data_IF_998556230907
#
_entry.id   IF_998556230907
#
_cell.length_a   1.000
_cell.length_b   1.000
_cell.length_c   1.000
_cell.angle_alpha   90.00
_cell.angle_beta   90.00
_cell.angle_gamma   90.00
#
_symmetry.space_group_name_H-M   'P 1'
#
loop_
_entity.id
_entity.type
_entity.pdbx_description
1 polymer ?
#
# COMPACT_ATOMS: atom_id res chain seq x y z
N UNK A 1 -23.97 18.08 67.40
CA UNK A 1 -24.10 17.89 65.76
C UNK A 1 -23.43 18.91 65.28
N UNK A 2 -22.35 18.61 64.72
CA UNK A 2 -20.67 19.94 64.61
C UNK A 2 -20.24 19.36 63.15
N UNK A 3 -19.70 18.33 63.38
CA UNK A 3 -18.65 17.62 62.52
C UNK A 3 -18.14 16.55 61.21
N UNK A 4 -19.26 16.11 61.68
CA UNK A 4 -19.26 14.77 60.60
C UNK A 4 -20.08 15.11 59.46
N UNK A 5 -21.49 16.16 59.69
CA UNK A 5 -22.72 16.52 58.89
C UNK A 5 -21.57 17.27 57.72
N UNK A 6 -20.21 18.44 58.57
CA UNK A 6 -19.61 18.90 57.81
C UNK A 6 -18.76 18.55 56.46
N UNK A 7 -17.86 17.22 56.96
CA UNK A 7 -17.62 16.48 56.38
C UNK A 7 -18.12 15.75 54.80
N UNK A 8 -19.62 15.72 55.64
CA UNK A 8 -20.05 15.05 54.58
C UNK A 8 -20.98 15.97 53.41
N UNK A 9 -20.75 16.88 53.62
CA UNK A 9 -21.28 18.39 53.06
C UNK A 9 -19.89 18.65 51.77
N UNK A 10 -18.84 18.89 52.68
CA UNK A 10 -17.49 19.03 51.92
C UNK A 10 -17.26 17.60 50.93
N UNK A 11 -17.80 16.77 51.15
CA UNK A 11 -17.20 15.42 50.05
C UNK A 11 -18.02 15.74 49.19
N UNK A 12 -19.70 15.89 49.08
CA UNK A 12 -20.38 15.80 48.19
C UNK A 12 -19.98 16.83 47.08
N UNK A 13 -19.81 18.05 48.01
CA UNK A 13 -19.82 19.13 46.54
C UNK A 13 -18.48 19.29 45.85
N UNK A 14 -17.47 18.05 46.83
CA UNK A 14 -16.10 18.03 45.52
C UNK A 14 -16.66 16.86 44.51
N UNK A 15 -17.32 15.37 44.80
CA UNK A 15 -18.04 14.82 43.55
C UNK A 15 -19.05 15.58 42.71
N UNK A 16 -19.55 16.76 43.00
CA UNK A 16 -20.45 17.48 41.88
C UNK A 16 -19.42 18.13 41.09
N UNK A 17 -18.22 19.35 41.71
CA UNK A 17 -17.78 19.74 40.62
C UNK A 17 -16.86 19.20 39.96
N UNK A 18 -16.49 17.67 40.41
CA UNK A 18 -15.72 16.81 39.83
C UNK A 18 -16.36 16.27 38.34
N UNK A 19 -17.50 16.14 38.72
CA UNK A 19 -18.73 15.28 37.70
C UNK A 19 -18.89 16.72 36.40
N UNK A 20 -18.99 17.92 37.06
CA UNK A 20 -18.93 19.27 36.35
C UNK A 20 -17.64 19.00 34.97
N UNK A 21 -16.64 19.42 35.77
CA UNK A 21 -15.06 18.96 34.75
C UNK A 21 -15.19 18.00 33.88
N UNK A 22 -15.81 17.33 34.40
CA UNK A 22 -15.84 15.68 33.26
C UNK A 22 -16.90 15.55 32.46
N UNK A 23 -17.88 16.18 32.66
CA UNK A 23 -19.00 16.79 31.22
C UNK A 23 -18.48 18.04 30.42
N UNK A 24 -17.93 19.10 31.11
CA UNK A 24 -17.37 19.45 30.39
C UNK A 24 -16.18 19.42 29.46
N UNK A 25 -15.46 18.79 29.98
CA UNK A 25 -14.23 18.01 29.09
C UNK A 25 -14.93 17.05 28.32
N UNK A 26 -15.66 16.50 28.39
CA UNK A 26 -16.59 15.36 27.63
C UNK A 26 -17.06 15.73 26.34
N UNK A 27 -17.90 16.95 26.76
CA UNK A 27 -18.21 18.27 25.81
C UNK A 27 -17.31 18.82 24.87
N UNK A 28 -16.32 19.08 25.19
CA UNK A 28 -15.14 19.87 24.33
C UNK A 28 -14.88 18.81 23.34
N UNK A 29 -14.61 17.58 24.26
CA UNK A 29 -13.77 16.39 23.33
C UNK A 29 -14.66 16.28 21.89
N UNK A 30 -16.19 15.97 22.01
CA UNK A 30 -16.93 15.63 21.12
C UNK A 30 -17.05 16.06 20.09
N UNK A 31 -16.70 17.83 20.62
CA UNK A 31 -17.16 18.68 19.44
C UNK A 31 -16.10 18.52 18.41
N UNK A 32 -14.41 18.33 19.24
CA UNK A 32 -13.08 18.22 18.29
C UNK A 32 -12.93 17.25 17.77
N UNK A 33 -13.61 16.11 18.03
CA UNK A 33 -13.93 14.77 17.19
C UNK A 33 -14.49 14.93 16.43
N UNK A 34 -15.71 16.12 16.22
CA UNK A 34 -16.91 15.69 14.96
C UNK A 34 -16.31 16.70 14.26
N UNK A 35 -15.97 17.42 14.95
CA UNK A 35 -14.83 18.36 13.99
C UNK A 35 -13.72 17.51 13.00
N UNK A 36 -13.17 17.25 13.88
CA UNK A 36 -11.71 16.04 13.34
C UNK A 36 -12.37 15.47 12.16
N UNK A 37 -13.28 14.09 12.34
CA UNK A 37 -14.26 13.32 11.37
C UNK A 37 -14.97 14.16 10.12
N UNK A 38 -15.22 15.22 10.26
CA UNK A 38 -16.22 16.42 9.15
C UNK A 38 -14.63 17.06 8.36
N UNK A 39 -13.31 17.17 8.99
CA UNK A 39 -12.42 17.74 8.21
C UNK A 39 -11.88 16.33 7.07
N UNK A 40 -11.65 15.35 7.64
CA UNK A 40 -11.31 13.94 7.09
C UNK A 40 -12.27 13.65 5.71
N UNK A 41 -13.42 14.23 6.39
CA UNK A 41 -14.56 13.54 5.37
C UNK A 41 -14.33 14.85 4.18
N UNK A 42 -14.32 15.95 4.84
CA UNK A 42 -14.23 17.08 3.65
C UNK A 42 -13.23 16.89 2.84
N UNK A 43 -12.18 16.58 3.14
CA UNK A 43 -10.49 15.96 2.87
C UNK A 43 -10.32 14.47 1.77
N UNK A 44 -11.18 14.07 2.45
CA UNK A 44 -11.73 12.62 1.50
C UNK A 44 -12.64 12.59 0.27
N UNK A 45 -13.69 13.54 0.30
CA UNK A 45 -14.47 14.01 -0.56
C UNK A 45 -13.60 14.94 -1.97
N UNK A 46 -12.92 15.88 -1.08
CA UNK A 46 -11.88 16.69 -2.19
C UNK A 46 -11.16 15.96 -3.00
N UNK A 47 -10.75 14.59 -2.14
CA UNK A 47 -9.23 14.24 -2.80
C UNK A 47 -10.00 13.42 -3.74
N UNK A 48 -11.67 12.70 -3.62
CA UNK A 48 -12.10 11.65 -4.26
C UNK A 48 -12.55 12.86 -5.39
N UNK A 49 -13.35 13.80 -5.11
CA UNK A 49 -13.32 15.11 -6.20
C UNK A 49 -12.15 15.46 -7.28
N UNK A 50 -11.21 15.46 -6.65
CA UNK A 50 -9.96 15.63 -7.62
C UNK A 50 -9.52 14.09 -8.32
N UNK A 51 -9.49 12.94 -7.99
CA UNK A 51 -9.25 11.58 -8.48
C UNK A 51 -10.38 11.22 -9.33
N UNK A 52 -11.81 11.37 -9.69
CA UNK A 52 -13.16 11.41 -10.31
C UNK A 52 -12.58 12.43 -11.17
N UNK A 53 -12.37 13.89 -11.29
CA UNK A 53 -12.06 14.86 -12.31
C UNK A 53 -11.25 14.74 -12.93
N UNK A 54 -9.79 14.21 -12.43
CA UNK A 54 -8.75 13.88 -13.32
C UNK A 54 -8.54 12.85 -13.78
N UNK A 55 -9.68 11.93 -13.31
CA UNK A 55 -10.05 10.22 -14.28
C UNK A 55 -10.60 10.50 -15.26
N UNK A 56 -11.95 11.41 -15.08
CA UNK A 56 -12.97 12.02 -16.34
C UNK A 56 -12.29 12.77 -17.17
N UNK A 57 -11.68 13.91 -17.09
CA UNK A 57 -10.66 14.38 -18.10
C UNK A 57 -9.83 13.06 -18.82
N UNK A 58 -8.70 12.55 -17.89
CA UNK A 58 -8.20 12.03 -18.55
C UNK A 58 -8.67 10.65 -19.59
N UNK A 59 -10.01 10.30 -19.29
CA UNK A 59 -10.11 8.84 -20.02
C UNK A 59 -10.77 9.69 -21.45
N UNK A 60 -11.33 11.09 -21.42
CA UNK A 60 -11.89 12.31 -21.96
C UNK A 60 -10.52 13.07 -23.13
N UNK A 61 -9.29 12.71 -22.77
CA UNK A 61 -8.18 13.49 -23.82
C UNK A 61 -7.70 11.90 -24.41
N UNK A 62 -7.66 11.08 -23.54
CA UNK A 62 -7.70 9.58 -24.64
C UNK A 62 -8.49 9.37 -25.46
N UNK A 63 -9.58 9.55 -24.95
CA UNK A 63 -10.72 9.16 -26.21
C UNK A 63 -10.44 9.88 -27.46
N UNK A 64 -10.25 11.23 -27.08
CA UNK A 64 -9.84 12.11 -28.37
C UNK A 64 -8.53 12.14 -28.86
N UNK A 65 -7.79 12.09 -28.01
CA UNK A 65 -6.77 11.49 -29.09
C UNK A 65 -6.50 10.50 -29.74
N UNK A 66 -7.17 9.39 -29.39
CA UNK A 66 -7.04 8.23 -30.72
C UNK A 66 -8.07 8.37 -31.79
N UNK A 67 -8.60 9.63 -31.70
CA UNK A 67 -9.51 10.39 -32.65
C UNK A 67 -8.72 11.28 -33.89
N UNK A 68 -7.27 11.59 -33.18
CA UNK A 68 -6.92 12.29 -33.90
C UNK A 68 -5.70 12.06 -35.00
N UNK A 69 -4.40 12.47 -35.16
CA UNK A 69 -3.39 12.20 -35.99
C UNK A 69 -2.75 11.08 -35.67
N UNK A 70 -1.79 10.44 -36.61
CA UNK A 70 -1.24 9.75 -35.98
C UNK A 70 -0.55 9.07 -34.82
N UNK A 71 0.32 10.44 -34.53
CA UNK A 71 1.13 10.91 -33.30
C UNK A 71 0.25 11.13 -32.23
N UNK A 72 -1.02 11.50 -31.71
CA UNK A 72 -1.66 11.43 -30.95
C UNK A 72 -2.17 10.22 -30.98
N UNK A 73 -2.69 9.22 -31.72
CA UNK A 73 -3.10 7.82 -31.47
C UNK A 73 -2.10 6.96 -31.37
N UNK A 74 -1.15 7.14 -30.90
CA UNK A 74 0.67 6.55 -31.12
C UNK A 74 0.51 6.55 -29.21
N UNK A 75 0.54 8.15 -29.43
CA UNK A 75 0.98 8.83 -27.46
C UNK A 75 -0.18 7.77 -26.77
N UNK A 76 -1.29 8.12 -27.13
CA UNK A 76 -2.70 7.83 -26.16
C UNK A 76 -2.57 6.10 -26.21
N UNK A 77 -1.88 4.96 -26.94
CA UNK A 77 -1.43 4.12 -26.89
C UNK A 77 -0.31 3.86 -26.45
N UNK A 78 0.38 4.30 -26.06
CA UNK A 78 1.54 4.53 -25.25
C UNK A 78 1.29 4.91 -23.39
N UNK A 79 0.06 5.75 -23.47
CA UNK A 79 -0.05 6.36 -21.84
C UNK A 79 -0.89 5.17 -21.47
N UNK A 80 -2.12 4.35 -22.02
CA UNK A 80 -2.78 3.33 -21.94
C UNK A 80 -2.22 1.98 -21.60
N UNK A 81 -0.96 1.59 -22.42
CA UNK A 81 -0.14 0.49 -22.19
C UNK A 81 0.60 0.83 -20.87
N UNK A 82 1.36 2.43 -20.49
CA UNK A 82 2.31 2.54 -19.50
C UNK A 82 0.96 2.73 -18.17
N UNK A 83 -0.06 2.73 -18.38
CA UNK A 83 -1.37 2.53 -17.21
C UNK A 83 -1.67 1.01 -17.09
N UNK A 84 -1.74 0.43 -18.10
CA UNK A 84 -2.14 -1.16 -17.86
C UNK A 84 -0.65 -2.09 -16.94
N UNK A 85 0.71 -1.80 -17.69
CA UNK A 85 1.50 -2.14 -17.07
C UNK A 85 2.00 -1.81 -15.89
N UNK A 86 1.89 -0.67 -15.23
CA UNK A 86 1.40 -0.32 -13.77
C UNK A 86 0.88 -0.57 -13.06
N UNK A 87 -0.47 -0.59 -13.36
CA UNK A 87 -1.61 -1.79 -12.73
C UNK A 87 -1.22 -3.18 -12.49
N UNK A 88 -1.03 -3.64 -13.57
CA UNK A 88 -0.24 -5.23 -13.47
C UNK A 88 0.82 -5.21 -12.30
N UNK A 89 1.68 -4.39 -12.52
CA UNK A 89 3.04 -4.54 -11.55
C UNK A 89 3.10 -4.40 -10.45
N UNK A 90 2.17 -3.30 -9.81
CA UNK A 90 1.43 -3.12 -8.68
C UNK A 90 0.72 -4.50 -7.91
N UNK A 91 -0.36 -4.68 -8.94
CA UNK A 91 -1.02 -6.26 -8.31
C UNK A 91 0.11 -7.09 -8.29
N UNK A 92 1.33 -7.59 -9.28
CA UNK A 92 2.29 -8.61 -9.21
C UNK A 92 2.87 -8.36 -7.46
N UNK A 93 3.90 -6.85 -7.19
CA UNK A 93 4.42 -7.27 -5.96
C UNK A 93 3.29 -6.54 -4.95
N UNK A 94 2.20 -6.46 -4.61
CA UNK A 94 1.50 -6.24 -3.53
C UNK A 94 1.43 -8.29 -3.45
N UNK A 95 0.86 -8.80 -4.51
CA UNK A 95 0.96 -10.35 -4.00
C UNK A 95 2.20 -10.87 -3.73
N UNK A 96 3.51 -10.85 -4.45
CA UNK A 96 4.70 -10.60 -3.84
C UNK A 96 5.15 -10.53 -2.40
N UNK A 97 4.57 -9.28 -1.73
CA UNK A 97 5.34 -9.10 -0.75
C UNK A 97 4.01 -8.64 0.49
N UNK A 98 2.47 -9.19 0.22
CA UNK A 98 2.05 -9.12 1.13
C UNK A 98 1.77 -10.49 1.63
N UNK A 99 2.25 -10.80 2.76
CA UNK A 99 2.00 -12.05 3.35
C UNK A 99 2.10 -11.93 4.63
N UNK A 100 1.12 -13.30 5.75
CA UNK A 100 1.02 -12.86 7.44
C UNK A 100 1.82 -14.56 7.66
N UNK A 101 1.95 -15.56 6.81
CA UNK A 101 2.26 -16.94 7.16
C UNK A 101 2.83 -17.53 6.10
N UNK A 102 3.11 -18.88 6.17
CA UNK A 102 3.55 -19.58 4.99
C UNK A 102 2.53 -19.90 4.17
N UNK A 103 1.55 -20.24 4.51
CA UNK A 103 0.63 -20.87 3.77
C UNK A 103 0.56 -19.56 2.59
N UNK A 104 0.24 -18.35 2.81
CA UNK A 104 0.01 -16.91 2.13
C UNK A 104 1.61 -16.78 1.17
N UNK A 105 2.45 -16.86 1.65
CA UNK A 105 3.70 -17.25 1.05
C UNK A 105 4.06 -17.76 0.14
N UNK A 106 3.50 -19.07 0.22
CA UNK A 106 3.93 -20.32 -0.56
C UNK A 106 2.63 -20.06 -2.08
N UNK A 107 1.83 -19.87 -1.76
CA UNK A 107 0.93 -19.82 -3.23
C UNK A 107 0.98 -18.31 -3.94
N UNK A 108 1.78 -17.42 -3.65
CA UNK A 108 2.12 -16.40 -4.69
C UNK A 108 2.40 -16.43 -6.01
N UNK A 109 2.96 -17.69 -5.94
CA UNK A 109 3.00 -18.29 -7.76
C UNK A 109 1.74 -18.83 -8.41
N UNK A 110 0.78 -19.04 -7.72
CA UNK A 110 -0.19 -19.57 -7.99
C UNK A 110 -1.05 -18.85 -8.53
N UNK A 111 -1.02 -17.08 -7.69
CA UNK A 111 -1.88 -16.21 -7.77
C UNK A 111 -1.82 -15.62 -8.46
N UNK A 112 -0.20 -15.11 -9.17
CA UNK A 112 -0.03 -14.52 -9.98
C UNK A 112 0.56 -14.68 -11.17
N UNK A 113 -0.05 -16.29 -11.63
CA UNK A 113 0.63 -17.24 -12.87
C UNK A 113 0.26 -16.15 -13.75
N UNK A 114 -1.23 -15.67 -14.23
CA UNK A 114 -1.63 -14.98 -15.28
C UNK A 114 -0.91 -13.64 -15.51
N UNK A 115 -0.23 -13.24 -14.68
CA UNK A 115 0.80 -11.60 -14.86
C UNK A 115 1.78 -12.14 -15.47
N UNK A 116 2.70 -13.14 -15.07
CA UNK A 116 3.56 -13.50 -15.37
C UNK A 116 4.05 -14.99 -16.51
N UNK A 117 4.88 -14.99 -17.02
CA UNK A 117 5.66 -15.71 -17.96
C UNK A 117 5.73 -17.38 -16.67
N UNK A 118 5.81 -18.60 -17.27
CA UNK A 118 6.09 -19.86 -16.43
C UNK A 118 7.87 -19.68 -16.30
N UNK A 119 8.64 -19.45 -17.15
CA UNK A 119 10.10 -18.96 -16.28
C UNK A 119 10.38 -17.88 -15.70
N UNK A 120 9.55 -16.75 -15.18
CA UNK A 120 9.68 -16.10 -13.70
C UNK A 120 8.64 -16.85 -12.54
N UNK A 121 8.12 -17.72 -12.80
CA UNK A 121 7.14 -18.46 -11.99
C UNK A 121 7.93 -19.44 -10.93
N UNK A 122 9.55 -19.69 -11.87
CA UNK A 122 10.43 -20.66 -11.53
C UNK A 122 11.85 -20.34 -10.73
N UNK A 123 11.41 -18.72 -10.56
CA UNK A 123 12.77 -17.97 -10.19
C UNK A 123 12.48 -17.93 -8.60
N UNK A 124 13.10 -18.56 -7.94
CA UNK A 124 13.40 -18.81 -6.70
C UNK A 124 13.28 -17.96 -5.90
N UNK A 125 14.27 -16.39 -6.28
CA UNK A 125 14.40 -15.74 -5.74
C UNK A 125 13.04 -14.96 -5.40
N UNK A 126 11.77 -15.12 -6.11
CA UNK A 126 10.67 -14.31 -6.29
C UNK A 126 9.72 -15.46 -5.78
N UNK A 127 9.97 -16.68 -5.70
CA UNK A 127 8.66 -17.54 -5.82
C UNK A 127 9.38 -19.02 -4.75
N UNK A 128 10.25 -18.78 -4.23
CA UNK A 128 11.52 -19.73 -3.47
C UNK A 128 10.25 -20.17 -2.19
N UNK A 129 10.39 -21.39 -1.50
CA UNK A 129 9.42 -22.31 -0.78
C UNK A 129 10.10 -21.65 0.50
N UNK A 130 9.52 -21.31 1.68
CA UNK A 130 9.76 -20.88 2.86
C UNK A 130 10.59 -21.79 3.62
N UNK A 131 9.70 -23.23 3.56
CA UNK A 131 10.18 -24.91 4.00
C UNK A 131 11.69 -25.16 4.12
N UNK A 132 12.43 -25.38 5.02
CA UNK A 132 13.45 -25.61 4.98
C UNK A 132 13.41 -27.30 4.88
N UNK A 133 15.07 -28.04 4.97
CA UNK A 133 15.30 -29.29 4.92
C UNK A 133 14.73 -30.14 5.39
N UNK A 134 13.71 -29.64 6.69
CA UNK A 134 12.71 -30.56 8.05
C UNK A 134 11.51 -30.32 7.17
N UNK A 135 11.29 -29.54 6.52
CA UNK A 135 9.62 -29.25 5.94
C UNK A 135 8.98 -28.08 6.97
N UNK A 136 10.09 -27.92 7.99
CA UNK A 136 9.43 -26.66 8.95
C UNK A 136 9.30 -25.02 8.08
N UNK A 137 8.73 -23.96 8.43
CA UNK A 137 8.57 -22.54 8.00
C UNK A 137 9.29 -21.81 8.52
N UNK A 138 10.12 -21.13 8.00
CA UNK A 138 10.98 -20.03 8.74
C UNK A 138 10.19 -18.99 9.15
N UNK A 139 9.06 -18.46 8.18
CA UNK A 139 8.05 -17.55 8.05
C UNK A 139 6.99 -18.20 9.49
N UNK A 140 6.41 -19.12 9.78
CA UNK A 140 5.77 -19.27 10.60
C UNK A 140 6.32 -19.38 11.83
N UNK A 141 7.39 -20.09 12.17
CA UNK A 141 8.71 -20.17 13.01
C UNK A 141 8.80 -18.43 13.94
N UNK A 142 9.10 -17.82 12.75
CA UNK A 142 9.61 -16.56 13.21
C UNK A 142 8.48 -15.45 12.97
N UNK A 143 7.69 -15.88 12.71
CA UNK A 143 6.40 -14.86 12.68
C UNK A 143 6.43 -13.83 11.78
N UNK A 144 7.54 -13.84 10.85
CA UNK A 144 7.26 -13.26 9.68
C UNK A 144 5.76 -12.47 8.93
N UNK A 145 5.53 -11.28 8.87
CA UNK A 145 5.24 -10.46 8.19
C UNK A 145 5.35 -9.57 6.96
N UNK A 146 5.06 -9.07 6.02
CA UNK A 146 5.07 -8.05 4.96
C UNK A 146 3.81 -7.38 4.24
N UNK A 147 4.02 -6.19 4.49
CA UNK A 147 2.93 -5.17 3.79
C UNK A 147 3.14 -4.72 2.58
N UNK A 148 2.90 -4.74 1.31
CA UNK A 148 3.42 -4.04 0.76
C UNK A 148 2.17 -2.55 1.06
N UNK A 149 2.77 -1.57 0.32
CA UNK A 149 2.47 -0.06 0.88
C UNK A 149 2.48 0.58 -0.19
N UNK A 150 3.34 0.40 -1.50
CA UNK A 150 3.43 1.28 -2.70
C UNK A 150 4.49 0.88 -3.83
N UNK A 151 4.23 1.32 -4.61
CA UNK A 151 5.11 1.01 -6.13
C UNK A 151 5.36 1.83 -6.99
N UNK A 152 6.38 2.51 -7.38
CA UNK A 152 6.19 3.56 -8.03
C UNK A 152 6.95 3.09 -9.36
N UNK A 153 6.65 3.26 -10.31
CA UNK A 153 6.43 2.70 -12.38
C UNK A 153 6.93 3.47 -12.72
N UNK A 154 8.65 3.68 -13.51
CA UNK A 154 8.91 3.61 -14.25
C UNK A 154 8.60 3.07 -15.36
N UNK A 155 8.45 3.17 -16.85
CA UNK A 155 8.59 2.32 -18.16
C UNK A 155 9.15 3.05 -19.02
N UNK A 156 9.58 2.51 -20.03
CA UNK A 156 10.08 2.78 -21.45
C UNK A 156 8.75 2.89 -22.06
N UNK A 157 9.13 3.56 -23.75
CA UNK A 157 8.35 3.18 -24.94
C UNK A 157 8.23 1.70 -25.43
N UNK A 158 7.51 1.41 -25.44
CA UNK A 158 6.82 -0.10 -26.50
C UNK A 158 7.85 -0.34 -27.50
N UNK A 159 8.71 -0.67 -27.82
CA UNK A 159 9.53 -1.21 -29.04
C UNK A 159 9.59 -2.90 -28.76
N UNK A 160 9.46 -3.33 -30.02
CA UNK A 160 9.34 -4.92 -30.67
C UNK A 160 8.51 -5.51 -29.31
N UNK A 161 7.16 -5.12 -28.97
CA UNK A 161 6.27 -5.64 -28.13
C UNK A 161 6.51 -5.42 -26.87
N UNK A 162 7.81 -4.68 -26.63
CA UNK A 162 8.69 -5.08 -24.97
C UNK A 162 8.51 -3.39 -24.62
N UNK A 163 8.09 -3.69 -23.72
CA UNK A 163 8.41 -2.71 -22.45
C UNK A 163 9.28 -2.66 -21.53
N UNK A 164 10.40 -1.96 -21.27
CA UNK A 164 11.44 -2.03 -19.96
C UNK A 164 10.88 -1.47 -18.73
N UNK A 165 10.52 -1.58 -17.29
CA UNK A 165 10.37 -1.24 -16.54
C UNK A 165 11.25 -1.01 -15.28
N UNK A 166 11.65 0.30 -14.23
CA UNK A 166 12.00 0.05 -13.61
C UNK A 166 11.00 0.03 -12.31
N UNK A 167 11.24 -0.61 -11.20
CA UNK A 167 9.43 -0.15 -10.11
C UNK A 167 10.56 0.12 -8.50
N UNK A 168 10.13 0.93 -8.37
CA UNK A 168 10.49 1.19 -6.74
C UNK A 168 9.76 1.06 -5.67
N UNK A 169 9.64 -0.07 -5.00
CA UNK A 169 8.29 -0.86 -4.37
C UNK A 169 9.14 -0.92 -2.70
N UNK A 170 7.80 0.13 -2.05
CA UNK A 170 8.02 0.25 -0.84
C UNK A 170 6.86 -1.06 -0.04
N UNK A 171 7.79 -1.41 0.96
CA UNK A 171 6.64 -2.26 1.49
C UNK A 171 7.61 -2.56 2.94
N UNK A 172 6.45 -2.70 4.22
CA UNK A 172 6.35 -2.81 5.72
C UNK A 172 7.08 -4.44 6.01
N UNK A 173 7.97 -4.96 6.74
CA UNK A 173 8.30 -6.35 7.34
C UNK A 173 8.30 -6.57 8.42
N UNK A 174 8.10 -7.36 9.27
CA UNK A 174 7.71 -7.71 11.02
C UNK A 174 8.56 -8.69 11.03
N UNK A 175 8.80 -9.23 12.39
CA UNK A 175 9.00 -10.20 13.08
C UNK A 175 8.81 -10.26 14.19
N UNK A 176 7.76 -11.64 14.77
CA UNK A 176 7.27 -11.74 15.76
C UNK A 176 6.63 -10.57 16.41
N UNK A 177 6.93 -9.70 17.73
CA UNK A 177 5.51 -8.69 18.14
C UNK A 177 6.84 -7.27 17.73
N UNK A 178 7.97 -7.63 16.89
CA UNK A 178 8.68 -6.63 16.90
C UNK A 178 7.78 -5.31 15.76
N UNK A 179 7.92 -4.05 16.22
CA UNK A 179 7.84 -3.08 15.33
C UNK A 179 8.09 -3.15 13.83
N UNK A 180 7.44 -2.71 12.96
CA UNK A 180 7.34 -3.33 11.10
C UNK A 180 9.21 -2.32 10.76
N UNK A 181 9.76 -2.61 10.13
CA UNK A 181 10.26 -1.77 9.64
C UNK A 181 10.42 -1.53 8.38
N UNK A 182 10.19 -0.22 7.78
CA UNK A 182 9.68 0.04 6.11
C UNK A 182 10.99 -0.32 5.07
N UNK A 183 10.77 -1.01 3.97
CA UNK A 183 11.81 -1.50 3.14
C UNK A 183 11.90 -0.83 2.04
N UNK A 184 12.57 -0.23 1.31
CA UNK A 184 12.59 -0.23 -0.33
C UNK A 184 13.31 -0.76 -1.22
N UNK A 185 13.12 -1.42 -2.43
CA UNK A 185 13.39 -2.61 -2.99
C UNK A 185 13.38 -2.11 -4.61
N UNK A 186 14.53 -1.95 -5.41
CA UNK A 186 14.25 -1.61 -6.90
C UNK A 186 14.52 -2.95 -7.82
N UNK A 187 13.89 -2.78 -8.69
CA UNK A 187 13.46 -4.22 -9.48
C UNK A 187 13.85 -3.37 -11.09
N UNK A 188 14.07 -4.23 -11.43
CA UNK A 188 14.00 -4.17 -13.49
C UNK A 188 13.51 -5.10 -13.76
N UNK A 189 12.64 -4.95 -14.55
CA UNK A 189 11.05 -5.26 -15.43
C UNK A 189 11.20 -5.85 -16.36
N UNK A 190 10.61 -6.35 -17.09
CA UNK A 190 10.43 -6.20 -18.88
C UNK A 190 8.60 -6.86 -19.18
N UNK A 191 8.22 -6.00 -19.57
CA UNK A 191 6.94 -6.96 -20.18
C UNK A 191 6.56 -7.16 -21.79
N UNK A 192 5.66 -7.99 -21.86
CA UNK A 192 5.43 -8.19 -23.50
C UNK A 192 4.38 -7.84 -23.59
N UNK A 193 3.81 -6.79 -24.17
CA UNK A 193 2.35 -6.01 -24.83
C UNK A 193 1.48 -7.15 -25.42
N UNK A 194 2.02 -8.16 -26.29
CA UNK A 194 1.05 -9.16 -27.26
C UNK A 194 1.03 -10.37 -25.73
N UNK A 195 1.43 -10.95 -25.04
CA UNK A 195 1.49 -12.03 -24.46
C UNK A 195 0.99 -11.15 -23.05
N UNK A 196 0.66 -9.93 -22.89
CA UNK A 196 0.32 -9.24 -21.94
C UNK A 196 0.87 -9.75 -20.52
N UNK A 197 1.76 -10.09 -20.60
CA UNK A 197 3.26 -11.09 -19.13
C UNK A 197 4.10 -10.28 -18.86
N UNK A 198 4.76 -10.44 -17.76
CA UNK A 198 6.28 -10.04 -17.70
C UNK A 198 6.96 -11.04 -17.68
N UNK A 199 7.47 -10.96 -18.82
CA UNK A 199 8.93 -12.00 -19.10
C UNK A 199 10.01 -11.58 -18.04
N UNK A 200 10.35 -10.72 -17.43
CA UNK A 200 11.06 -10.34 -16.58
C UNK A 200 11.27 -9.60 -15.57
N UNK A 201 11.77 -10.07 -14.08
CA UNK A 201 11.42 -9.68 -13.07
C UNK A 201 12.51 -9.78 -12.09
N UNK A 202 13.46 -8.78 -11.66
CA UNK A 202 14.76 -8.92 -11.35
C UNK A 202 14.80 -7.94 -9.79
N UNK A 203 15.36 -8.00 -8.94
CA UNK A 203 15.73 -7.39 -7.83
C UNK A 203 16.76 -6.57 -8.38
N UNK A 204 16.97 -5.70 -8.17
CA UNK A 204 18.34 -4.59 -8.70
C UNK A 204 19.36 -4.15 -7.38
N UNK A 205 18.66 -3.88 -6.24
CA UNK A 205 19.10 -3.30 -5.33
C UNK A 205 18.00 -2.97 -4.20
N UNK A 206 18.56 -2.05 -3.27
CA UNK A 206 17.36 -1.64 -1.70
C UNK A 206 18.20 -0.52 -1.67
N UNK A 207 17.09 0.61 -1.22
CA UNK A 207 17.40 1.97 -1.05
C UNK A 207 17.48 2.12 0.95
N UNK A 208 18.30 2.25 1.61
CA UNK A 208 18.43 2.48 3.32
C UNK A 208 17.19 3.96 3.19
N UNK A 209 15.98 3.44 3.89
CA UNK A 209 15.29 4.56 4.26
C UNK A 209 15.80 4.89 5.61
N UNK A 210 16.37 6.23 5.60
CA UNK A 210 16.86 6.71 7.43
C UNK A 210 15.60 6.72 7.89
N UNK A 211 15.70 5.54 9.21
CA UNK A 211 14.06 6.14 9.99
C UNK A 211 14.41 7.56 10.77
N UNK A 212 13.09 8.24 10.64
CA UNK A 212 12.94 9.53 11.48
C UNK A 212 13.03 9.84 12.96
N UNK A 213 14.10 9.58 13.10
CA UNK A 213 14.32 9.91 14.90
C UNK A 213 13.17 10.43 15.51
N UNK A 214 13.03 9.24 16.37
CA UNK A 214 11.79 9.61 17.15
C UNK A 214 12.08 10.53 18.22
N UNK A 215 11.18 11.70 17.85
CA UNK A 215 11.51 12.84 18.84
C UNK A 215 11.14 12.12 20.19
#
# INVERSE_FOLDING_TARGET
>A
MTREIKVILGSSIILIVSLIITGFFRYEQRKINQTEVSYEQKLTKEQRKLATVKEVTHEELLKEAKKGDSIQKETANQIEISQTVSSKATQLFRVLLTFENSDQYNRRAKVVKDLVTPDVLKDKNLFGSDKDVTGNSFIDTLKLKSQFENAEIYNSIVENNEVRIIAQVTYSSSKGDNQAGTKQDIYEMSYNTQSNKFTQVKKIGSLDIAQPLSK
#
